data_IF_373639423846
#
_entry.id   IF_373639423846
#
_cell.length_a   1.000
_cell.length_b   1.000
_cell.length_c   1.000
_cell.angle_alpha   90.00
_cell.angle_beta   90.00
_cell.angle_gamma   90.00
#
_symmetry.space_group_name_H-M   'P 1'
#
loop_
_entity.id
_entity.type
_entity.pdbx_description
1 polymer ?
#
# COMPACT_ATOMS: atom_id res chain seq x y z
N UNK A 1 -8.77 10.67 18.46
CA UNK A 1 -8.84 11.82 17.90
C UNK A 1 -7.04 11.64 17.13
N UNK A 2 -6.53 11.16 18.00
CA UNK A 2 -4.86 10.87 17.27
C UNK A 2 -4.45 9.97 16.46
N UNK A 3 -5.25 8.92 16.24
CA UNK A 3 -5.47 8.18 15.42
C UNK A 3 -4.92 8.01 14.65
N UNK A 4 -4.02 7.98 13.87
CA UNK A 4 -2.99 7.59 12.81
C UNK A 4 -3.59 6.46 11.85
N UNK A 5 -3.90 6.89 10.60
CA UNK A 5 -4.42 5.70 9.48
C UNK A 5 -3.65 5.25 8.36
N UNK A 6 -2.52 4.01 8.30
CA UNK A 6 -2.00 4.05 7.05
C UNK A 6 -2.65 2.69 6.09
N UNK A 7 -3.40 3.09 5.38
CA UNK A 7 -3.84 2.01 4.44
C UNK A 7 -3.29 1.90 3.39
N UNK A 8 -2.58 0.67 3.28
CA UNK A 8 -1.46 0.07 1.91
C UNK A 8 -2.70 -0.88 0.91
N UNK A 9 -2.62 -0.29 0.01
CA UNK A 9 -3.31 -0.72 -1.44
C UNK A 9 -2.73 -1.78 -1.66
N UNK A 10 -3.53 -2.28 -2.60
CA UNK A 10 -3.36 -4.18 -3.45
C UNK A 10 -2.06 -4.17 -4.13
N UNK A 11 -1.40 -4.40 -3.84
CA UNK A 11 0.30 -4.96 -4.67
C UNK A 11 0.03 -5.52 -5.66
N UNK A 12 0.83 -5.20 -7.07
CA UNK A 12 0.54 -6.08 -8.26
C UNK A 12 1.36 -7.43 -8.43
N UNK A 13 0.34 -8.03 -8.42
CA UNK A 13 0.72 -9.63 -8.66
C UNK A 13 1.64 -9.77 -9.69
N UNK A 14 3.03 -10.63 -9.26
CA UNK A 14 4.33 -10.44 -10.44
C UNK A 14 3.57 -11.49 -12.08
N UNK A 15 2.84 -11.93 -11.59
CA UNK A 15 1.79 -12.71 -12.54
C UNK A 15 1.05 -11.76 -13.56
N UNK A 16 0.65 -10.73 -13.42
CA UNK A 16 -0.13 -9.87 -14.04
C UNK A 16 -0.04 -9.72 -15.95
N UNK A 17 1.24 -9.59 -16.34
CA UNK A 17 1.39 -9.75 -17.64
C UNK A 17 0.83 -11.25 -18.18
N UNK A 18 0.89 -11.95 -17.67
CA UNK A 18 0.12 -13.34 -18.33
C UNK A 18 -1.17 -13.11 -17.62
N UNK A 19 -1.78 -13.17 -16.46
CA UNK A 19 -3.11 -13.34 -16.26
C UNK A 19 -4.02 -11.81 -16.31
N UNK A 20 -4.26 -11.75 -17.13
CA UNK A 20 -5.10 -10.04 -17.86
C UNK A 20 -6.50 -10.06 -16.63
N UNK A 21 -6.82 -10.93 -16.20
CA UNK A 21 -7.98 -10.75 -15.68
C UNK A 21 -7.90 -10.43 -14.19
N UNK A 22 -6.72 -11.19 -13.43
CA UNK A 22 -6.22 -10.55 -12.64
C UNK A 22 -5.59 -9.03 -12.50
N UNK A 23 -4.75 -8.37 -13.39
CA UNK A 23 -4.66 -6.99 -13.71
C UNK A 23 -5.66 -6.09 -13.86
N UNK A 24 -7.25 -6.56 -14.50
CA UNK A 24 -8.42 -5.84 -14.85
C UNK A 24 -8.85 -5.85 -13.24
N UNK A 25 -8.68 -6.94 -12.42
CA UNK A 25 -9.40 -6.82 -11.39
C UNK A 25 -8.44 -5.68 -10.29
N UNK A 26 -7.14 -5.63 -10.22
CA UNK A 26 -6.56 -4.73 -9.78
C UNK A 26 -6.72 -3.66 -9.98
N UNK A 27 -6.62 -3.23 -11.33
CA UNK A 27 -7.12 -1.50 -12.08
C UNK A 27 -8.34 -1.10 -11.13
N UNK A 28 -9.38 -2.04 -11.43
CA UNK A 28 -10.86 -1.60 -10.44
C UNK A 28 -10.74 -1.28 -9.02
N UNK A 29 -9.92 -2.29 -8.07
CA UNK A 29 -9.69 -1.97 -6.96
C UNK A 29 -8.63 -0.47 -6.35
N UNK A 30 -7.72 -0.31 -7.70
CA UNK A 30 -7.22 0.89 -7.56
C UNK A 30 -7.78 1.84 -7.24
N UNK A 31 -8.78 1.83 -8.30
CA UNK A 31 -9.71 3.24 -8.69
C UNK A 31 -11.14 3.28 -7.57
N UNK A 32 -11.30 1.94 -6.96
CA UNK A 32 -11.78 2.17 -5.31
C UNK A 32 -11.40 2.83 -4.30
N UNK A 33 -9.96 2.56 -4.62
CA UNK A 33 -9.23 2.67 -2.89
C UNK A 33 -9.20 4.39 -3.01
N UNK A 34 -8.80 5.12 -4.35
CA UNK A 34 -8.85 6.64 -4.53
C UNK A 34 -10.28 7.13 -4.40
N UNK A 35 -11.08 6.60 -4.67
CA UNK A 35 -12.41 7.04 -4.23
C UNK A 35 -12.81 6.92 -3.19
N UNK A 36 -12.50 5.73 -2.29
CA UNK A 36 -12.30 5.66 -0.61
C UNK A 36 -11.72 6.95 -0.07
N UNK A 37 -10.59 6.49 -0.53
CA UNK A 37 -9.44 8.05 0.05
C UNK A 37 -10.26 9.40 -0.06
N UNK A 38 -10.33 10.05 -0.86
CA UNK A 38 -11.54 10.94 -1.56
C UNK A 38 -12.76 11.24 -0.89
N UNK A 39 -13.42 9.97 -0.94
CA UNK A 39 -14.50 10.29 0.22
C UNK A 39 -14.17 10.33 1.53
N UNK A 40 -13.48 9.48 2.23
CA UNK A 40 -13.09 9.83 4.17
C UNK A 40 -12.17 11.18 3.84
N UNK A 41 -11.82 11.44 2.92
CA UNK A 41 -10.58 13.00 3.43
C UNK A 41 -12.05 14.16 3.08
N UNK A 42 -13.30 13.49 2.35
CA UNK A 42 -14.07 15.05 2.63
C UNK A 42 -14.81 14.47 3.97
N UNK A 43 -14.90 13.47 4.54
CA UNK A 43 -16.05 13.41 5.90
C UNK A 43 -15.14 14.06 6.61
N UNK A 44 -13.58 14.65 6.46
CA UNK A 44 -13.04 15.01 7.87
C UNK A 44 -12.02 14.00 8.63
N UNK A 45 -11.85 13.06 8.02
CA UNK A 45 -10.68 12.22 8.53
C UNK A 45 -9.74 12.28 8.46
N UNK A 46 -9.41 12.95 9.60
CA UNK A 46 -7.51 13.35 9.81
C UNK A 46 -6.95 12.39 10.02
N UNK A 47 -5.54 12.15 9.16
CA UNK A 47 -4.12 11.11 9.80
C UNK A 47 -4.69 9.85 9.01
N UNK A 48 -5.37 10.23 7.65
CA UNK A 48 -5.29 9.53 6.69
C UNK A 48 -3.95 9.17 5.85
N UNK A 49 -3.16 8.18 5.76
CA UNK A 49 -2.08 8.20 4.89
C UNK A 49 -2.25 7.06 3.98
N UNK A 50 -1.94 7.03 2.34
CA UNK A 50 -2.35 5.90 1.93
C UNK A 50 -0.73 5.33 1.19
N UNK A 51 -0.24 4.11 0.99
CA UNK A 51 0.55 3.47 0.81
C UNK A 51 -0.07 2.99 -0.92
N UNK A 52 0.37 4.06 -2.52
CA UNK A 52 0.22 2.65 -3.47
C UNK A 52 0.97 1.64 -3.42
N UNK A 53 0.28 0.42 -3.71
CA UNK A 53 0.19 -0.84 -3.59
C UNK A 53 1.35 -1.39 -4.88
N UNK A 54 1.43 -0.50 -5.92
CA UNK A 54 1.79 -1.35 -7.22
C UNK A 54 3.06 -1.36 -7.13
N UNK A 55 3.89 -0.69 -6.50
CA UNK A 55 5.21 -0.01 -6.23
C UNK A 55 6.01 -1.43 -5.08
N UNK A 56 4.91 -1.50 -4.52
CA UNK A 56 5.15 -2.72 -2.96
C UNK A 56 6.56 -4.07 -3.66
N UNK A 57 6.08 -4.23 -4.79
CA UNK A 57 6.99 -5.75 -5.57
C UNK A 57 7.70 -5.30 -6.29
N UNK A 58 8.47 -4.39 -6.60
CA UNK A 58 9.74 -3.59 -7.57
C UNK A 58 8.64 -4.21 -9.22
N UNK A 59 9.07 -4.46 -9.95
CA UNK A 59 8.83 -4.37 -11.46
C UNK A 59 9.57 -4.88 -11.97
N UNK A 60 10.50 -5.73 -11.49
CA UNK A 60 11.60 -6.74 -12.22
C UNK A 60 10.25 -8.31 -12.39
N UNK A 61 8.98 -8.47 -11.38
CA UNK A 61 8.70 -9.61 -11.00
C UNK A 61 8.65 -10.83 -10.62
N UNK A 62 9.88 -10.56 -9.85
CA UNK A 62 10.53 -11.68 -8.90
C UNK A 62 10.15 -12.12 -8.01
N UNK A 63 9.79 -11.00 -7.32
CA UNK A 63 9.25 -10.43 -6.16
C UNK A 63 8.24 -12.00 -5.60
N UNK A 64 7.97 -12.58 -6.29
CA UNK A 64 6.73 -13.43 -6.16
C UNK A 64 7.21 -15.12 -6.54
N UNK A 65 7.15 -16.57 -5.31
CA UNK A 65 7.24 -17.97 -5.35
C UNK A 65 6.31 -18.31 -6.50
N UNK A 66 5.26 -18.13 -6.45
CA UNK A 66 3.90 -18.80 -7.44
C UNK A 66 3.16 -17.48 -8.13
N UNK A 67 3.46 -16.01 -8.34
CA UNK A 67 2.92 -14.88 -9.23
C UNK A 67 2.12 -14.47 -8.07
N UNK A 68 1.79 -14.49 -6.96
CA UNK A 68 0.68 -13.98 -6.27
C UNK A 68 1.64 -13.62 -4.69
N UNK A 69 2.20 -14.83 -3.97
CA UNK A 69 2.61 -14.18 -2.56
C UNK A 69 3.65 -14.40 -2.51
N UNK A 70 4.40 -12.86 -1.73
CA UNK A 70 5.72 -12.91 -1.48
C UNK A 70 6.54 -13.32 -1.23
N UNK A 71 7.77 -13.48 -1.97
CA UNK A 71 8.85 -14.56 -1.29
C UNK A 71 9.95 -13.55 -0.24
N UNK A 72 10.90 -13.80 0.23
CA UNK A 72 11.68 -13.39 0.85
C UNK A 72 11.89 -11.36 0.70
N UNK A 73 12.76 -11.40 -0.98
CA UNK A 73 13.05 -10.24 -1.33
C UNK A 73 11.64 -9.33 -1.22
N UNK A 74 10.21 -10.19 -1.98
CA UNK A 74 9.32 -9.45 -1.94
C UNK A 74 8.78 -8.82 -0.45
N UNK A 75 8.81 -9.71 0.44
CA UNK A 75 8.40 -9.01 1.62
C UNK A 75 9.97 -7.66 2.17
N UNK A 76 11.08 -7.85 1.55
CA UNK A 76 11.88 -6.99 2.32
C UNK A 76 11.53 -5.99 1.30
N UNK A 77 10.72 -5.24 -0.12
CA UNK A 77 10.85 -4.84 -1.14
C UNK A 77 9.56 -4.06 -0.04
N UNK A 78 8.45 -4.56 0.25
CA UNK A 78 7.52 -4.03 0.84
C UNK A 78 7.96 -3.45 2.01
N UNK A 79 8.59 -4.19 2.93
CA UNK A 79 9.07 -3.37 4.14
C UNK A 79 10.09 -2.18 4.03
N UNK A 80 10.78 -2.27 3.01
CA UNK A 80 11.29 -1.04 3.07
C UNK A 80 10.69 -0.08 2.23
N UNK A 81 9.42 0.35 1.85
CA UNK A 81 8.68 0.83 1.32
C UNK A 81 7.62 1.40 2.27
N UNK A 82 7.29 0.58 3.29
CA UNK A 82 6.16 0.89 4.59
C UNK A 82 7.05 1.50 5.80
N UNK A 83 8.27 0.75 6.01
CA UNK A 83 8.49 1.27 7.49
C UNK A 83 8.77 2.74 7.58
N UNK A 84 9.14 2.98 6.78
CA UNK A 84 9.56 4.73 6.48
C UNK A 84 8.48 5.38 7.26
N UNK A 85 7.54 5.27 6.30
CA UNK A 85 5.72 5.90 6.64
C UNK A 85 5.48 5.32 8.23
N UNK A 86 5.96 3.96 8.55
CA UNK A 86 5.37 4.09 10.09
C UNK A 86 5.91 4.71 11.06
N UNK A 87 7.39 4.88 10.60
CA UNK A 87 8.58 5.43 11.35
C UNK A 87 8.07 6.82 11.38
N UNK A 88 7.89 7.48 10.26
CA UNK A 88 7.38 9.00 10.27
C UNK A 88 6.07 9.41 11.26
N UNK A 89 5.38 8.31 11.19
CA UNK A 89 3.95 8.31 12.13
C UNK A 89 4.06 8.24 13.07
N UNK A 90 4.90 7.40 13.68
CA UNK A 90 5.27 7.21 14.84
C UNK A 90 6.08 7.92 15.70
N UNK A 91 6.91 8.70 15.21
CA UNK A 91 7.95 9.70 15.68
C UNK A 91 7.25 10.83 15.72
N UNK A 92 6.44 11.84 14.85
CA UNK A 92 5.28 12.55 15.06
C UNK A 92 4.40 12.35 16.23
N UNK A 93 4.02 11.24 16.81
CA UNK A 93 3.30 10.59 17.70
C UNK A 93 4.12 11.31 19.04
N UNK A 94 5.51 10.76 19.09
CA UNK A 94 6.33 10.93 20.56
C UNK A 94 6.46 12.31 20.83
N UNK A 95 6.78 13.22 19.52
CA UNK A 95 6.42 14.50 19.55
C UNK A 95 5.56 15.57 19.86
N UNK A 96 4.06 14.99 19.69
CA UNK A 96 3.23 16.10 20.47
C UNK A 96 3.26 16.89 21.64
N UNK A 97 3.59 17.92 22.15
CA UNK A 97 3.53 17.78 23.38
C UNK A 97 2.17 18.22 24.10
N UNK A 98 2.54 17.90 24.95
CA UNK A 98 0.81 17.78 26.16
C UNK A 98 0.65 19.18 26.57
#
# INVERSE_FOLDING_TARGET
PDLRIVLVGNYQRTSHWIRRQAHTQLEKKMIRYRELIDDLSRDGIAGLHFIEGTTLLGDDNDASIDGIHPGDIGFLRMADTIEPVLRDHYEKRAHTPC
#
